data_IF_325572830210
#
_entry.id   IF_325572830210
#
_cell.length_a   1.000
_cell.length_b   1.000
_cell.length_c   1.000
_cell.angle_alpha   90.00
_cell.angle_beta   90.00
_cell.angle_gamma   90.00
#
_symmetry.space_group_name_H-M   'P 1'
#
loop_
_entity.id
_entity.type
_entity.pdbx_description
1 polymer ?
#
# COMPACT_ATOMS: atom_id res chain seq x y z
N UNK A 1 9.10 12.23 17.54
CA UNK A 1 8.49 10.87 16.68
C UNK A 1 9.39 11.56 15.57
N UNK A 2 10.77 10.98 15.33
CA UNK A 2 12.08 11.29 14.45
C UNK A 2 12.17 10.68 13.73
N UNK A 3 10.87 10.00 13.08
CA UNK A 3 11.27 8.64 11.95
C UNK A 3 11.32 9.57 10.50
N UNK A 4 11.77 10.08 9.67
CA UNK A 4 11.37 10.60 8.35
C UNK A 4 11.13 9.11 7.33
N UNK A 5 9.83 8.61 8.03
CA UNK A 5 9.02 7.78 6.98
C UNK A 5 7.68 8.17 6.18
N UNK A 6 7.43 8.42 5.42
CA UNK A 6 6.14 8.24 4.40
C UNK A 6 6.13 7.11 3.88
N UNK A 7 4.43 6.46 4.28
CA UNK A 7 3.74 5.69 3.66
C UNK A 7 2.76 6.93 2.00
N UNK A 8 3.00 6.50 1.44
CA UNK A 8 2.34 6.88 -0.04
C UNK A 8 1.32 5.95 -0.20
N UNK A 9 0.03 6.81 0.10
CA UNK A 9 -1.30 6.06 -0.41
C UNK A 9 -1.93 6.64 -1.48
N UNK A 10 -1.33 7.70 -1.98
CA UNK A 10 -1.66 8.44 -2.84
C UNK A 10 -1.64 7.76 -4.59
N UNK A 11 -2.46 8.01 -5.51
CA UNK A 11 -2.12 7.69 -6.73
C UNK A 11 -0.70 8.13 -7.35
N UNK A 12 -0.14 7.68 -8.43
CA UNK A 12 1.16 7.80 -9.13
C UNK A 12 0.81 9.36 -9.54
N UNK A 13 -0.32 9.72 -10.36
CA UNK A 13 -0.86 10.90 -11.09
C UNK A 13 -0.18 11.92 -9.87
N UNK A 14 -0.81 11.52 -8.50
CA UNK A 14 -1.08 13.29 -7.56
C UNK A 14 0.91 12.83 -6.77
N UNK A 15 1.08 11.72 -6.67
CA UNK A 15 3.00 11.62 -6.23
C UNK A 15 3.74 11.88 -7.20
N UNK A 16 3.50 12.22 -8.52
CA UNK A 16 4.40 12.96 -9.55
C UNK A 16 4.51 14.62 -9.18
N UNK A 17 3.57 15.12 -8.65
CA UNK A 17 3.67 16.49 -7.54
C UNK A 17 4.49 16.31 -6.56
N UNK A 18 4.86 15.61 -6.29
CA UNK A 18 6.00 14.98 -5.08
C UNK A 18 7.15 14.97 -5.46
N UNK A 19 7.99 15.87 -4.80
CA UNK A 19 9.71 15.75 -5.35
C UNK A 19 10.48 14.87 -4.34
N UNK A 20 10.10 13.08 -4.34
CA UNK A 20 11.02 12.64 -3.78
C UNK A 20 12.27 12.71 -3.27
N UNK A 21 12.77 12.80 -4.22
CA UNK A 21 14.38 13.67 -3.65
C UNK A 21 14.97 14.59 -3.53
N UNK A 22 13.89 15.73 -3.03
CA UNK A 22 13.55 16.53 -2.06
C UNK A 22 13.11 16.30 -0.45
N UNK A 23 12.73 15.14 -0.30
CA UNK A 23 11.99 14.38 0.80
C UNK A 23 13.20 13.69 1.66
N UNK A 24 13.30 14.15 2.52
CA UNK A 24 14.85 13.69 3.15
C UNK A 24 14.36 12.34 4.32
N UNK A 25 13.76 11.56 3.58
CA UNK A 25 12.62 10.64 4.33
C UNK A 25 12.22 9.03 3.68
N UNK A 26 12.61 8.26 3.82
CA UNK A 26 11.98 6.67 3.34
C UNK A 26 10.60 6.53 3.41
N UNK A 27 10.50 6.17 1.85
CA UNK A 27 9.04 6.34 0.79
C UNK A 27 8.79 4.51 1.12
N UNK A 28 7.76 4.10 1.81
CA UNK A 28 6.88 3.30 1.70
C UNK A 28 5.83 3.10 0.90
N UNK A 29 5.60 2.60 -0.25
CA UNK A 29 4.51 2.42 -1.05
C UNK A 29 3.59 1.45 -0.92
N UNK A 30 2.62 1.04 -0.80
CA UNK A 30 1.55 0.04 -0.56
C UNK A 30 0.75 -0.37 -1.98
N UNK A 31 1.45 -1.35 -2.68
CA UNK A 31 0.23 -1.30 -4.13
C UNK A 31 -0.72 -2.46 -4.14
N UNK A 32 -1.91 -2.25 -4.24
CA UNK A 32 -3.35 -3.31 -3.97
C UNK A 32 -2.67 -3.73 -5.55
N UNK A 33 -3.33 -5.21 -5.54
CA UNK A 33 -3.28 -5.64 -6.94
C UNK A 33 -4.74 -6.68 -6.51
N UNK A 34 -5.76 -7.09 -8.07
CA UNK A 34 -6.84 -7.51 -7.74
C UNK A 34 -6.55 -8.37 -8.88
N UNK A 35 -7.16 -10.07 -8.30
CA UNK A 35 -7.04 -11.06 -9.75
C UNK A 35 -8.32 -10.67 -10.12
N UNK A 36 -8.22 -10.91 -11.78
CA UNK A 36 -9.39 -10.78 -12.60
C UNK A 36 -8.58 -11.75 -14.03
N UNK A 37 -9.36 -12.80 -13.96
CA UNK A 37 -8.81 -13.95 -15.10
C UNK A 37 -7.69 -14.65 -14.56
N UNK A 38 -7.33 -14.68 -13.50
CA UNK A 38 -6.35 -15.37 -13.35
C UNK A 38 -4.79 -15.06 -13.21
N UNK A 39 -5.04 -13.76 -13.18
CA UNK A 39 -3.83 -12.90 -13.66
C UNK A 39 -3.70 -11.49 -12.24
N UNK A 40 -3.06 -11.15 -10.97
CA UNK A 40 -3.21 -10.36 -10.52
C UNK A 40 -2.56 -8.92 -10.99
N UNK A 41 -3.95 -7.68 -10.93
CA UNK A 41 -3.40 -6.48 -11.71
C UNK A 41 -4.07 -5.14 -10.94
N UNK A 42 -3.50 -4.34 -10.73
CA UNK A 42 -4.48 -3.43 -10.61
C UNK A 42 -5.20 -2.70 -10.84
N UNK A 43 -6.39 -2.90 -10.11
CA UNK A 43 -8.10 -2.58 -10.69
C UNK A 43 -8.13 -1.08 -9.65
N UNK A 44 -8.47 0.01 -10.66
CA UNK A 44 -8.07 1.52 -10.28
C UNK A 44 -9.57 1.09 -8.84
N UNK A 45 -10.58 1.07 -9.54
CA UNK A 45 -11.83 1.12 -8.45
C UNK A 45 -11.73 0.56 -6.40
N UNK A 46 -10.73 -1.03 -6.72
CA UNK A 46 -10.55 -1.40 -5.52
C UNK A 46 -9.29 -0.76 -5.34
N UNK A 47 -8.21 -0.69 -6.01
CA UNK A 47 -6.60 0.21 -5.47
C UNK A 47 -7.33 1.53 -4.51
N UNK A 48 -8.71 1.97 -5.08
CA UNK A 48 -8.62 3.52 -4.15
C UNK A 48 -9.57 2.68 -2.86
N UNK A 49 -10.42 1.79 -2.96
CA UNK A 49 -11.11 1.24 -1.86
C UNK A 49 -9.61 0.99 -0.70
N UNK A 50 -8.93 -0.09 -1.29
CA UNK A 50 -7.79 -0.36 -0.28
C UNK A 50 -6.73 0.67 0.27
N UNK A 51 -6.60 1.51 -0.67
CA UNK A 51 -5.80 2.76 0.10
C UNK A 51 -6.44 3.45 1.16
N UNK A 52 -8.38 3.85 0.77
CA UNK A 52 -8.98 4.24 2.38
C UNK A 52 -8.51 3.28 3.72
N UNK A 53 -8.73 1.97 3.16
CA UNK A 53 -8.74 0.70 4.27
C UNK A 53 -7.46 1.00 4.84
N UNK A 54 -5.93 0.97 4.05
CA UNK A 54 -5.17 1.03 4.71
C UNK A 54 -4.77 2.43 5.61
N UNK A 55 -5.15 3.55 5.15
CA UNK A 55 -5.32 4.68 6.14
C UNK A 55 -6.06 4.78 7.08
N UNK A 56 -7.07 3.78 6.89
CA UNK A 56 -7.65 3.32 8.21
C UNK A 56 -7.52 2.64 9.53
N UNK A 57 -7.05 1.71 8.63
CA UNK A 57 -6.08 0.65 9.40
C UNK A 57 -5.05 1.24 10.12
N UNK A 58 -3.73 2.06 9.25
CA UNK A 58 -3.10 2.53 10.74
C UNK A 58 -3.12 3.21 11.55
N UNK A 59 -4.26 4.34 11.05
CA UNK A 59 -5.03 4.91 12.61
C UNK A 59 -5.43 4.16 13.36
N UNK A 60 -6.45 3.26 12.92
CA UNK A 60 -6.99 2.29 14.13
C UNK A 60 -6.27 1.41 14.94
N UNK A 61 -5.11 0.94 14.46
CA UNK A 61 -3.97 0.33 15.17
C UNK A 61 -2.71 1.09 15.38
N UNK A 62 -2.85 2.40 15.72
CA UNK A 62 -1.88 3.69 16.15
C UNK A 62 -0.26 2.71 15.34
N UNK A 63 -0.12 2.20 14.16
CA UNK A 63 0.88 1.76 14.20
C UNK A 63 1.68 2.91 13.54
N UNK A 64 2.97 2.39 14.12
CA UNK A 64 4.67 3.47 14.39
C UNK A 64 5.53 2.85 13.87
N UNK A 65 5.64 1.73 13.16
CA UNK A 65 6.56 1.25 12.00
C UNK A 65 5.92 0.70 10.97
N UNK A 66 6.84 0.66 9.57
CA UNK A 66 6.38 -0.09 8.64
C UNK A 66 5.87 -1.10 8.47
N UNK A 67 7.37 -2.16 9.34
CA UNK A 67 6.84 -3.74 9.31
C UNK A 67 5.59 -4.00 9.40
N UNK A 68 4.76 -2.79 10.12
CA UNK A 68 3.48 -3.52 11.13
C UNK A 68 2.27 -3.42 9.60
N UNK A 69 2.79 -2.41 8.17
CA UNK A 69 1.80 -2.71 7.73
C UNK A 69 1.49 -4.09 6.90
N UNK A 70 2.51 -5.32 6.77
CA UNK A 70 2.11 -6.05 6.11
C UNK A 70 0.96 -6.96 7.14
N UNK A 71 1.02 -6.88 8.51
CA UNK A 71 -0.31 -7.25 8.91
C UNK A 71 -1.90 -6.59 7.95
N UNK A 72 -2.06 -5.64 7.57
CA UNK A 72 -2.95 -5.32 6.25
C UNK A 72 -4.16 -6.79 6.27
N UNK A 73 -5.03 -6.65 6.41
CA UNK A 73 -6.24 -7.98 5.86
C UNK A 73 -7.25 -7.56 5.44
N UNK A 74 -7.66 -6.56 5.39
CA UNK A 74 -9.06 -5.90 5.71
C UNK A 74 -9.56 -6.59 3.75
N UNK A 75 -11.09 -6.59 3.74
CA UNK A 75 -11.51 -7.43 2.42
C UNK A 75 -11.00 -8.25 1.98
N UNK A 76 -10.26 -9.04 2.31
CA UNK A 76 -9.56 -9.85 1.98
C UNK A 76 -8.40 -9.54 1.27
N UNK A 77 -7.74 -8.80 1.05
CA UNK A 77 -5.95 -8.66 0.67
C UNK A 77 -5.42 -9.08 2.03
N UNK A 78 -4.05 -9.73 1.30
CA UNK A 78 -3.00 -10.45 1.88
C UNK A 78 -2.01 -9.75 1.69
N UNK A 79 -1.02 -9.64 2.13
CA UNK A 79 0.39 -9.20 1.96
C UNK A 79 1.36 -10.25 1.39
N UNK A 80 2.25 -9.79 0.06
CA UNK A 80 2.98 -10.60 -1.08
C UNK A 80 4.39 -10.74 -0.67
N UNK A 81 5.50 -11.45 0.57
CA UNK A 81 6.50 -10.83 0.39
C UNK A 81 7.07 -10.99 -0.86
N UNK A 82 7.30 -12.08 -1.71
CA UNK A 82 7.79 -12.12 -3.07
C UNK A 82 7.40 -11.74 -3.94
N UNK A 83 6.71 -10.54 -3.96
CA UNK A 83 6.67 -9.58 -4.86
C UNK A 83 6.95 -8.09 -4.49
N UNK A 84 7.00 -7.65 -3.18
CA UNK A 84 7.10 -6.90 -2.55
C UNK A 84 9.35 -6.77 -2.48
N UNK A 85 9.45 -4.91 -2.21
CA UNK A 85 10.78 -4.78 -2.51
C UNK A 85 10.78 -3.77 -1.92
N UNK A 86 12.26 -3.29 -1.69
CA UNK A 86 12.71 -2.09 -0.52
C UNK A 86 11.81 -0.96 -1.40
N UNK A 87 11.06 -0.89 0.00
CA UNK A 87 9.61 0.87 -0.31
C UNK A 87 8.95 0.75 -1.30
N UNK A 88 8.34 -0.76 -1.47
CA UNK A 88 6.97 -1.16 -2.18
C UNK A 88 6.56 -2.81 -1.24
N UNK A 89 5.55 -2.41 -0.63
CA UNK A 89 4.44 -3.53 -0.48
C UNK A 89 3.29 -3.85 -0.95
N UNK A 90 3.63 -4.99 -1.81
CA UNK A 90 2.57 -5.36 -2.77
C UNK A 90 1.33 -6.26 -1.33
N UNK A 91 0.15 -5.72 -1.93
CA UNK A 91 -0.98 -7.07 -1.51
C UNK A 91 -1.40 -7.18 -2.21
N UNK A 92 -2.25 -8.26 -2.49
CA UNK A 92 -2.89 -8.90 -3.32
C UNK A 92 -4.21 -9.67 -2.84
N UNK A 93 -4.89 -9.45 -3.36
CA UNK A 93 -6.72 -10.27 -3.42
C UNK A 93 -7.27 -11.34 -4.54
N UNK A 94 -7.82 -11.91 -4.09
CA UNK A 94 -8.46 -13.03 -4.82
C UNK A 94 -9.73 -12.58 -5.68
N UNK A 95 -9.90 -13.26 -6.87
CA UNK A 95 -11.26 -12.73 -7.42
C UNK A 95 -12.45 -13.27 -6.75
N UNK A 96 -13.01 -12.21 -6.21
CA UNK A 96 -14.50 -12.52 -5.50
C UNK A 96 -15.51 -12.76 -6.12
N UNK A 97 -16.08 -14.46 -6.52
CA UNK A 97 -16.88 -14.43 -7.01
C UNK A 97 -18.07 -14.68 -6.45
#
# INVERSE_FOLDING_TARGET
>A
QGDNVVINLASDEYFKSVKPKKLNAEIIKPVFLDEKNGKFKIISFYAKKARGLMSRFIIENRLTKPEQLTGFNSEGYFFDEDSSSNGELVFKRYEQR
#
